data_IF_538018359033
#
_entry.id   IF_538018359033
#
_cell.length_a   1.000
_cell.length_b   1.000
_cell.length_c   1.000
_cell.angle_alpha   90.00
_cell.angle_beta   90.00
_cell.angle_gamma   90.00
#
_symmetry.space_group_name_H-M   'P 1'
#
loop_
_entity.id
_entity.type
_entity.pdbx_description
1 polymer ?
#
# COMPACT_ATOMS: atom_id res chain seq x y z
N UNK A 1 -29.36 10.82 -0.51
CA UNK A 1 -28.88 11.55 -1.70
C UNK A 1 -27.60 10.46 -1.34
N UNK A 2 -27.68 10.20 -3.10
CA UNK A 2 -26.16 9.46 -3.45
C UNK A 2 -25.04 9.93 -2.96
N UNK A 3 -23.89 9.43 -2.60
CA UNK A 3 -22.93 9.76 -2.34
C UNK A 3 -22.10 8.90 -3.54
N UNK A 4 -21.31 10.24 -3.81
CA UNK A 4 -20.51 9.27 -5.33
C UNK A 4 -18.81 8.97 -4.97
N UNK A 5 -18.01 8.26 -5.37
CA UNK A 5 -17.50 7.72 -4.95
C UNK A 5 -16.24 7.32 -6.41
N UNK A 6 -15.62 7.02 -6.05
CA UNK A 6 -13.49 6.30 -6.40
C UNK A 6 -14.12 5.17 -7.27
N UNK A 7 -13.76 4.67 -8.42
CA UNK A 7 -14.05 3.09 -8.91
C UNK A 7 -11.99 2.86 -8.64
N UNK A 8 -12.34 1.56 -8.35
CA UNK A 8 -10.75 1.10 -8.57
C UNK A 8 -10.93 -0.72 -8.66
N UNK A 9 -9.84 -0.98 -9.79
CA UNK A 9 -9.82 -2.05 -10.12
C UNK A 9 -8.29 -2.61 -9.54
N UNK A 10 -7.98 -3.54 -9.08
CA UNK A 10 -7.15 -4.14 -8.78
C UNK A 10 -6.46 -5.91 -9.12
N UNK A 11 -5.57 -6.53 -8.94
CA UNK A 11 -5.15 -7.79 -9.32
C UNK A 11 -4.69 -8.24 -8.09
N UNK A 12 -5.69 -9.03 -7.23
CA UNK A 12 -4.85 -9.30 -5.54
C UNK A 12 -5.62 -9.67 -4.52
N UNK A 13 -5.55 -10.34 -3.47
CA UNK A 13 -6.41 -10.99 -2.68
C UNK A 13 -7.03 -9.65 -1.56
N UNK A 14 -8.75 -10.01 -1.24
CA UNK A 14 -9.46 -9.06 -0.18
C UNK A 14 -9.10 -9.65 0.81
N UNK A 15 -9.05 -8.86 2.55
CA UNK A 15 -8.79 -9.20 3.79
C UNK A 15 -10.39 -9.26 4.07
N UNK A 16 -11.27 -8.77 3.49
CA UNK A 16 -12.28 -8.03 4.31
C UNK A 16 -12.61 -7.46 5.43
N UNK A 17 -13.25 -7.47 6.30
CA UNK A 17 -13.34 -6.29 7.80
C UNK A 17 -12.56 -7.28 8.61
N UNK A 18 -12.40 -6.88 9.48
CA UNK A 18 -11.88 -6.92 10.89
C UNK A 18 -9.80 -6.92 10.65
N UNK A 19 -9.02 -7.00 9.37
CA UNK A 19 -7.70 -7.06 9.15
C UNK A 19 -7.46 -5.90 9.65
N UNK A 20 -6.13 -5.89 10.50
CA UNK A 20 -5.55 -4.71 10.20
C UNK A 20 -3.86 -4.95 9.73
N UNK A 21 -3.62 -4.01 8.94
CA UNK A 21 -1.83 -4.38 8.89
C UNK A 21 -1.26 -4.09 9.59
N UNK A 22 -0.24 -4.63 10.24
CA UNK A 22 -0.09 -5.65 9.19
C UNK A 22 -0.02 -6.93 9.51
N UNK A 23 -1.46 -7.61 9.35
CA UNK A 23 -1.76 -8.96 9.86
C UNK A 23 -2.25 -9.51 10.89
N UNK A 24 -2.88 -8.43 11.54
CA UNK A 24 -4.11 -8.32 12.78
C UNK A 24 -3.37 -8.36 14.18
N UNK A 25 -3.07 -7.60 15.03
CA UNK A 25 -2.79 -7.49 16.22
C UNK A 25 -2.23 -6.36 16.94
N UNK A 26 -0.94 -5.72 15.73
CA UNK A 26 0.01 -5.31 16.47
C UNK A 26 -0.33 -3.19 15.70
N UNK A 27 -1.27 -2.27 17.03
CA UNK A 27 -1.12 -1.23 17.03
C UNK A 27 0.17 -0.56 16.56
N UNK A 28 1.35 -0.76 16.06
CA UNK A 28 2.65 -0.42 16.14
C UNK A 28 2.24 0.62 14.86
N UNK A 29 1.86 0.05 13.44
CA UNK A 29 2.07 0.35 12.36
C UNK A 29 0.78 1.03 11.86
N UNK A 30 -0.14 1.45 12.68
CA UNK A 30 -1.22 2.38 12.51
C UNK A 30 -1.97 1.60 10.93
N UNK A 31 -2.86 2.20 10.31
CA UNK A 31 -3.97 2.16 9.08
C UNK A 31 -3.44 3.62 8.02
N UNK A 32 -2.20 3.85 8.31
CA UNK A 32 -2.12 4.82 7.31
C UNK A 32 -1.23 4.61 5.99
N UNK A 33 -1.04 5.33 5.27
CA UNK A 33 -0.53 5.14 3.60
C UNK A 33 0.37 4.74 3.62
N UNK A 34 1.60 4.51 4.66
CA UNK A 34 2.51 4.61 4.83
C UNK A 34 3.18 3.28 5.84
N UNK A 35 2.08 2.61 6.11
CA UNK A 35 2.49 1.38 6.52
C UNK A 35 2.92 0.01 6.72
N UNK A 36 2.64 -0.21 4.89
CA UNK A 36 3.36 -1.06 4.20
C UNK A 36 4.71 -0.99 4.20
N UNK A 37 5.14 0.43 3.88
CA UNK A 37 6.59 0.82 3.92
C UNK A 37 7.28 0.48 5.07
N UNK A 38 6.89 1.23 6.27
CA UNK A 38 6.95 1.09 7.36
C UNK A 38 7.62 -0.70 8.56
N UNK A 39 6.92 -1.27 7.93
CA UNK A 39 6.72 -2.84 7.90
C UNK A 39 7.71 -3.28 7.27
N UNK A 40 7.96 -2.88 5.69
CA UNK A 40 9.10 -3.12 5.25
C UNK A 40 10.22 -2.97 5.20
N UNK A 41 10.62 -1.61 5.98
CA UNK A 41 11.57 -0.78 6.77
C UNK A 41 12.20 -2.11 7.70
N UNK A 42 11.17 -2.34 8.67
CA UNK A 42 11.54 -2.93 9.96
C UNK A 42 11.87 -4.54 9.61
N UNK A 43 11.54 -5.22 8.77
CA UNK A 43 11.34 -6.32 8.19
C UNK A 43 12.83 -6.95 7.40
N UNK A 44 13.27 -6.03 6.90
CA UNK A 44 14.41 -6.17 6.21
C UNK A 44 15.48 -5.71 7.00
N UNK A 45 15.35 -5.21 7.94
CA UNK A 45 16.30 -4.28 9.01
C UNK A 45 16.59 -2.93 8.14
N UNK A 46 16.15 -2.39 7.66
CA UNK A 46 16.50 -0.40 7.35
C UNK A 46 17.18 -0.17 8.47
N UNK A 47 18.05 0.57 8.61
CA UNK A 47 18.56 1.66 9.83
C UNK A 47 18.29 2.87 9.19
N UNK A 48 17.91 3.82 9.94
CA UNK A 48 17.43 5.27 9.68
C UNK A 48 19.07 6.27 10.25
N UNK A 49 19.02 7.19 9.15
CA UNK A 49 20.38 7.82 9.33
C UNK A 49 20.22 9.11 10.27
N UNK A 50 19.79 9.09 11.37
CA UNK A 50 19.31 9.73 12.41
C UNK A 50 17.45 9.93 12.40
N UNK A 51 16.80 10.63 13.15
CA UNK A 51 15.85 11.12 12.60
C UNK A 51 15.63 12.72 13.11
N UNK A 52 15.11 12.99 12.23
CA UNK A 52 14.87 14.79 12.22
C UNK A 52 14.51 14.93 13.53
N UNK A 53 14.98 15.89 14.23
CA UNK A 53 13.93 16.50 15.40
C UNK A 53 12.80 16.92 15.12
N UNK A 54 11.53 16.27 15.12
CA UNK A 54 10.08 16.65 14.68
C UNK A 54 9.80 18.03 15.48
N UNK A 55 10.06 18.33 16.66
CA UNK A 55 9.18 19.00 17.39
C UNK A 55 10.46 20.58 17.25
N UNK A 56 11.33 20.51 16.99
CA UNK A 56 12.47 21.72 16.71
C UNK A 56 11.81 23.41 15.64
N UNK A 57 11.36 24.12 15.90
CA UNK A 57 10.96 24.99 15.09
C UNK A 57 11.06 25.83 13.83
N UNK A 58 10.75 25.55 12.20
CA UNK A 58 11.02 26.42 11.45
C UNK A 58 12.53 26.54 10.88
N UNK A 59 13.61 26.02 10.96
CA UNK A 59 14.78 25.88 10.82
C UNK A 59 15.03 25.35 9.28
N UNK A 60 16.20 25.92 8.21
CA UNK A 60 16.09 25.43 6.85
C UNK A 60 17.23 23.90 7.61
N UNK A 61 17.69 24.10 8.81
CA UNK A 61 18.80 22.90 9.10
C UNK A 61 17.78 22.14 9.44
N UNK A 62 16.11 22.19 10.14
CA UNK A 62 15.47 21.12 10.26
C UNK A 62 14.77 20.68 8.99
N UNK A 63 14.48 21.44 7.99
CA UNK A 63 13.90 20.84 6.56
C UNK A 63 14.91 20.29 5.96
N UNK A 64 16.42 20.63 5.70
CA UNK A 64 16.96 19.63 5.52
C UNK A 64 17.07 18.34 5.94
N UNK A 65 17.33 18.21 7.09
CA UNK A 65 16.99 16.88 7.93
C UNK A 65 16.37 16.04 7.27
N UNK A 66 14.49 16.89 7.59
CA UNK A 66 13.72 15.96 7.25
C UNK A 66 13.87 15.13 5.53
N UNK A 67 14.01 16.40 4.76
CA UNK A 67 14.83 15.84 2.97
C UNK A 67 15.70 14.73 3.36
N UNK A 68 16.86 14.75 4.01
CA UNK A 68 17.97 13.99 3.79
C UNK A 68 17.21 12.52 4.74
N UNK A 69 16.71 12.55 5.82
CA UNK A 69 15.78 11.53 5.98
C UNK A 69 14.98 10.48 5.16
N UNK A 70 14.11 11.41 4.29
CA UNK A 70 12.92 10.86 3.36
C UNK A 70 13.50 10.05 2.36
N UNK A 71 14.62 11.27 1.75
CA UNK A 71 15.78 10.44 0.46
C UNK A 71 16.50 9.40 0.83
N UNK A 72 17.01 9.28 1.83
CA UNK A 72 17.43 8.10 2.61
C UNK A 72 16.33 6.66 2.64
N UNK A 73 15.37 7.14 3.10
CA UNK A 73 14.11 6.13 3.18
C UNK A 73 13.60 5.68 1.77
N UNK A 74 13.61 6.33 0.77
CA UNK A 74 13.35 6.31 -0.70
C UNK A 74 14.32 5.30 -1.35
N UNK A 75 15.64 6.26 -1.39
CA UNK A 75 16.55 5.10 -1.89
C UNK A 75 16.64 4.28 -1.53
N UNK A 76 16.93 3.60 -0.37
CA UNK A 76 16.70 1.99 0.02
C UNK A 76 15.49 1.43 -0.48
N UNK A 77 14.28 1.58 -0.54
CA UNK A 77 13.30 1.59 -0.98
C UNK A 77 12.95 1.07 -2.44
N UNK A 78 13.90 1.80 -3.29
CA UNK A 78 14.15 1.55 -4.53
C UNK A 78 15.35 0.46 -4.40
N UNK A 79 16.10 0.45 -3.56
CA UNK A 79 16.78 -0.97 -3.54
C UNK A 79 16.71 -2.31 -2.99
N UNK A 80 15.46 -1.82 -2.32
CA UNK A 80 14.70 -3.08 -1.66
C UNK A 80 12.79 -3.03 -1.83
N UNK A 81 12.48 -3.35 -3.20
CA UNK A 81 11.31 -3.07 -3.69
C UNK A 81 10.55 -3.74 -2.68
N UNK A 82 9.13 -3.69 -2.52
CA UNK A 82 7.93 -4.30 -1.74
C UNK A 82 7.49 -4.92 -2.73
N UNK A 83 7.18 -5.96 -2.79
CA UNK A 83 6.44 -7.08 -3.71
C UNK A 83 5.31 -7.07 -4.24
N UNK A 84 4.64 -6.36 -3.23
CA UNK A 84 2.92 -5.75 -3.44
C UNK A 84 2.81 -4.47 -2.99
N UNK A 85 1.59 -4.58 -3.26
CA UNK A 85 0.74 -2.86 -3.10
C UNK A 85 -0.22 -3.04 -2.35
N UNK A 86 0.05 -2.05 -1.25
CA UNK A 86 -1.46 -2.30 -0.60
C UNK A 86 -2.80 -1.23 -0.84
N UNK A 87 -3.70 -1.67 -0.69
CA UNK A 87 -4.37 -0.92 -1.75
C UNK A 87 -5.91 -0.39 -0.71
N UNK A 88 -6.57 0.53 0.02
CA UNK A 88 -7.42 0.80 0.23
C UNK A 88 -8.69 0.82 -0.01
N UNK A 89 -9.67 0.35 0.41
CA UNK A 89 -10.91 0.18 -0.25
C UNK A 89 -11.71 0.42 1.05
N UNK A 90 -13.48 0.28 0.71
CA UNK A 90 -14.52 0.87 1.63
C UNK A 90 -14.45 2.12 1.77
N UNK A 91 -14.06 2.72 2.91
CA UNK A 91 -14.10 4.24 3.13
C UNK A 91 -12.39 4.95 4.39
N UNK A 92 -12.66 5.89 3.85
CA UNK A 92 -11.68 6.50 5.36
C UNK A 92 -12.00 5.98 6.37
N UNK A 93 -13.29 6.44 7.16
CA UNK A 93 -13.62 6.16 8.52
C UNK A 93 -13.58 4.52 8.53
N UNK A 94 -13.90 3.49 7.86
CA UNK A 94 -13.39 1.93 8.40
C UNK A 94 -12.44 1.51 7.06
N UNK A 95 -11.15 1.72 7.06
CA UNK A 95 -10.60 1.38 5.86
C UNK A 95 -10.35 0.02 5.96
N UNK A 96 -10.58 -1.10 4.76
CA UNK A 96 -10.23 -1.98 4.15
C UNK A 96 -9.35 -2.35 3.00
N UNK A 97 -8.18 -3.42 3.36
CA UNK A 97 -7.23 -3.34 2.71
C UNK A 97 -7.28 -4.34 1.15
N UNK A 98 -7.17 -4.10 0.64
CA UNK A 98 -6.36 -5.58 -1.01
C UNK A 98 -5.03 -5.12 -0.53
N UNK A 99 -4.31 -6.92 -0.47
CA UNK A 99 -3.32 -6.85 -1.12
C UNK A 99 -2.92 -7.13 -2.90
N UNK A 100 -2.48 -6.05 -3.51
CA UNK A 100 -2.05 -6.64 -4.92
C UNK A 100 -1.21 -6.76 -5.13
N UNK A 101 -0.84 -6.90 -6.46
CA UNK A 101 0.54 -6.99 -7.55
C UNK A 101 1.09 -6.02 -7.92
N UNK A 102 1.91 -5.40 -7.97
CA UNK A 102 2.20 -3.64 -7.54
C UNK A 102 1.91 -3.71 -9.32
N UNK A 103 1.32 -2.41 -9.75
CA UNK A 103 1.29 -1.61 -10.47
C UNK A 103 -0.11 -2.22 -11.07
N UNK A 104 -0.77 -2.96 -10.58
CA UNK A 104 -2.28 -3.59 -10.92
C UNK A 104 -3.27 -2.40 -10.49
N UNK A 105 -3.12 -1.79 -9.77
CA UNK A 105 -4.25 -0.72 -8.90
C UNK A 105 -4.47 0.16 -10.12
N UNK A 106 -5.26 0.09 -10.61
CA UNK A 106 -5.90 1.04 -11.35
C UNK A 106 -7.57 2.03 -11.13
N UNK A 107 -7.66 3.36 -11.43
CA UNK A 107 -8.85 4.04 -10.83
C UNK A 107 -9.57 4.88 -11.57
N UNK A 108 -10.83 5.11 -11.43
CA UNK A 108 -11.14 6.43 -11.50
C UNK A 108 -12.07 6.94 -10.96
N UNK A 109 -11.99 8.67 -11.29
CA UNK A 109 -12.38 9.75 -10.75
C UNK A 109 -13.99 9.85 -10.52
N UNK A 110 -14.52 10.43 -10.12
CA UNK A 110 -16.04 10.28 -9.86
C UNK A 110 -16.24 11.30 -10.89
N UNK A 111 -16.99 10.92 -11.74
CA UNK A 111 -17.51 12.02 -12.72
C UNK A 111 -16.70 12.15 -14.13
N UNK A 112 -15.34 11.10 -14.19
CA UNK A 112 -14.65 10.92 -15.02
C UNK A 112 -14.00 9.43 -15.49
N UNK A 113 -15.49 8.94 -16.38
CA UNK A 113 -14.89 7.90 -17.04
C UNK A 113 -13.14 7.49 -17.79
N UNK A 114 -12.86 6.42 -17.19
CA UNK A 114 -11.25 5.81 -17.37
C UNK A 114 -12.07 4.70 -18.29
N UNK A 115 -10.94 4.91 -19.19
CA UNK A 115 -10.58 3.76 -20.23
C UNK A 115 -9.38 2.29 -19.68
N UNK A 116 -10.04 1.47 -19.81
CA UNK A 116 -9.29 0.46 -19.45
C UNK A 116 -8.47 -0.14 -20.80
N UNK A 117 -6.85 -0.50 -20.55
CA UNK A 117 -6.69 -1.62 -21.72
C UNK A 117 -6.55 -3.00 -21.22
N UNK A 118 -7.65 -3.38 -21.93
CA UNK A 118 -7.82 -4.96 -21.59
C UNK A 118 -6.53 -5.91 -21.76
N UNK A 119 -5.28 -5.48 -22.40
CA UNK A 119 -4.18 -5.74 -22.44
C UNK A 119 -2.97 -6.26 -20.97
N UNK A 120 -3.77 -4.37 -20.30
CA UNK A 120 -3.16 -4.42 -19.03
C UNK A 120 -3.68 -5.42 -18.48
N UNK A 121 -5.01 -6.36 -18.09
CA UNK A 121 -5.29 -7.45 -17.31
C UNK A 121 -4.31 -8.38 -17.76
N UNK A 122 -3.39 -8.53 -18.48
CA UNK A 122 -2.60 -9.58 -18.08
C UNK A 122 -1.69 -9.45 -16.61
N UNK A 123 -1.48 -10.69 -15.98
CA UNK A 123 -0.67 -10.82 -15.28
C UNK A 123 0.35 -11.70 -15.35
N UNK A 124 1.94 -11.25 -15.22
CA UNK A 124 3.15 -12.60 -16.19
C UNK A 124 2.90 -13.23 -14.73
N UNK A 125 3.71 -14.14 -15.38
CA UNK A 125 3.92 -15.73 -14.32
C UNK A 125 4.78 -15.12 -13.45
N UNK A 126 5.81 -14.62 -13.53
CA UNK A 126 6.60 -13.89 -12.59
C UNK A 126 5.96 -13.43 -11.71
N UNK A 127 5.10 -12.12 -12.06
CA UNK A 127 4.69 -11.10 -10.87
C UNK A 127 3.39 -12.11 -10.10
N UNK A 128 2.76 -13.03 -10.66
CA UNK A 128 1.84 -14.09 -9.97
C UNK A 128 2.60 -14.94 -8.65
N UNK A 129 4.22 -15.33 -9.40
CA UNK A 129 4.67 -16.03 -8.54
C UNK A 129 5.56 -15.18 -7.32
N UNK A 130 6.16 -14.53 -7.54
CA UNK A 130 6.55 -13.42 -6.77
C UNK A 130 5.58 -12.88 -5.63
N UNK A 131 4.38 -12.71 -6.25
CA UNK A 131 3.23 -12.07 -4.95
C UNK A 131 2.57 -13.31 -3.90
N UNK A 132 2.72 -15.07 -4.86
CA UNK A 132 2.50 -15.60 -4.05
C UNK A 132 3.55 -16.40 -2.76
N UNK A 133 4.87 -16.41 -3.03
CA UNK A 133 5.93 -16.20 -2.46
C UNK A 133 5.85 -15.50 -1.11
N UNK A 134 5.67 -13.93 -1.32
CA UNK A 134 5.67 -13.41 -0.59
C UNK A 134 4.93 -13.49 0.66
N UNK A 135 3.62 -13.96 -0.07
CA UNK A 135 2.32 -14.21 0.86
C UNK A 135 2.92 -15.51 1.67
N UNK A 136 3.48 -16.66 0.90
CA UNK A 136 3.87 -17.89 1.89
C UNK A 136 5.19 -17.59 2.91
N UNK A 137 6.34 -16.89 2.49
CA UNK A 137 7.27 -16.05 3.14
C UNK A 137 6.98 -15.28 4.58
N UNK A 138 5.94 -14.65 4.44
CA UNK A 138 5.71 -14.14 5.79
C UNK A 138 4.01 -14.71 6.52
N UNK A 139 3.78 -15.65 6.07
CA UNK A 139 2.85 -16.64 6.88
C UNK A 139 1.36 -15.65 6.26
N UNK A 140 1.41 -15.01 5.45
CA UNK A 140 -0.13 -14.16 5.13
C UNK A 140 -1.13 -15.69 4.55
N UNK A 141 -2.51 -15.99 5.38
CA UNK A 141 -2.97 -16.48 4.86
C UNK A 141 -4.02 -15.98 3.24
N UNK A 142 -4.36 -16.68 2.60
CA UNK A 142 -5.21 -16.41 1.18
C UNK A 142 -7.09 -16.24 1.97
N UNK A 143 -7.40 -15.71 2.02
CA UNK A 143 -9.06 -15.87 2.80
C UNK A 143 -9.59 -15.89 1.49
N UNK A 144 -9.38 -15.82 -0.18
CA UNK A 144 -9.58 -15.90 -1.24
C UNK A 144 -8.77 -15.87 -2.50
N UNK A 145 -9.33 -16.24 -3.57
CA UNK A 145 -8.53 -17.06 -4.72
C UNK A 145 -8.04 -15.42 -5.27
N UNK A 146 -6.79 -15.00 -5.54
CA UNK A 146 -5.93 -14.41 -6.25
C UNK A 146 -7.14 -13.88 -7.56
N UNK A 147 -7.19 -12.89 -7.89
CA UNK A 147 -8.33 -12.52 -8.77
C UNK A 147 -8.30 -10.61 -9.31
N UNK A 148 -8.37 -10.32 -10.60
CA UNK A 148 -9.29 -8.92 -10.66
C UNK A 148 -10.65 -8.60 -9.79
N UNK A 149 -10.23 -7.62 -8.86
CA UNK A 149 -11.24 -6.96 -8.11
C UNK A 149 -11.57 -5.58 -8.63
N UNK A 150 -12.87 -5.97 -8.36
CA UNK A 150 -13.73 -4.05 -8.51
C UNK A 150 -14.10 -3.75 -7.49
N UNK A 151 -13.69 -2.42 -7.02
CA UNK A 151 -14.37 -1.95 -5.82
C UNK A 151 -14.49 -0.60 -5.91
N UNK A 152 -14.77 -0.06 -4.87
CA UNK A 152 -15.22 1.32 -4.46
C UNK A 152 -14.39 1.73 -3.21
N UNK A 153 -13.64 3.45 -3.25
CA UNK A 153 -13.37 3.82 -2.21
C UNK A 153 -13.81 5.17 -2.15
N UNK A 154 -14.19 5.68 -0.41
CA UNK A 154 -15.23 6.49 0.09
C UNK A 154 -14.38 7.80 1.01
N UNK A 155 -13.54 8.17 0.50
CA UNK A 155 -13.20 9.26 1.24
C UNK A 155 -14.21 10.74 1.78
N UNK A 156 -13.92 10.46 2.92
CA UNK A 156 -15.37 11.13 3.43
C UNK A 156 -14.99 12.36 4.19
#
# INVERSE_FOLDING_TARGET
MGVSTNAHLAYGIDFGEDVEFPWSGDEEYGSDANALEEWWKATKGFKDVTEPDWDAEGSDEKLNAIRAYYAHGEKWLRANPIPVELVKHCSGGYPMFILAVPGTNMWANRGDPASIDVSRLVISFDQGVAFTEFLSVYGIEQPKKLSWLLFSYWDQ
#
